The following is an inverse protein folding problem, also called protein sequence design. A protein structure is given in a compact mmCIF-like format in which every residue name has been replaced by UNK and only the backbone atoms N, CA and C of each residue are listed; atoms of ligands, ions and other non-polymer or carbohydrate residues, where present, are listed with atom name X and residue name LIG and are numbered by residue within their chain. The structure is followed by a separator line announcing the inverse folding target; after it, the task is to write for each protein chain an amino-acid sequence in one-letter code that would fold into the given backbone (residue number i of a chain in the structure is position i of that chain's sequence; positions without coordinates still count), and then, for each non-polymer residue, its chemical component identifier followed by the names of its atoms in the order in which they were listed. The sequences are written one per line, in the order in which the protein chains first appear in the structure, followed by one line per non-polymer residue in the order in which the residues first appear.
data_IF_765831936859
#
_entry.id   IF_765831936859
#
_cell.length_a   1.000
_cell.length_b   1.000
_cell.length_c   1.000
_cell.angle_alpha   90.00
_cell.angle_beta   90.00
_cell.angle_gamma   90.00
#
_symmetry.space_group_name_H-M   'P 1'
#
loop_
_entity.id
_entity.type
_entity.pdbx_description
1 polymer ?
#
# COMPACT_ATOMS: atom_id res chain seq x y z
N UNK A 1 31.03 3.20 -30.48
CA UNK A 1 31.89 2.70 -29.59
C UNK A 1 31.22 2.67 -28.41
N UNK A 2 31.56 1.42 -27.88
CA UNK A 2 31.03 0.67 -26.81
C UNK A 2 31.53 0.82 -25.53
N UNK A 3 30.71 0.71 -24.52
CA UNK A 3 30.89 0.33 -23.03
C UNK A 3 30.05 0.77 -22.58
N UNK A 4 28.78 -0.59 -22.22
CA UNK A 4 28.73 -1.54 -21.12
C UNK A 4 28.96 -0.68 -19.53
N UNK A 5 27.84 -1.02 -19.07
CA UNK A 5 26.90 -1.93 -18.10
C UNK A 5 28.38 -2.17 -16.63
N UNK A 6 27.66 -2.16 -15.48
CA UNK A 6 27.68 -2.98 -14.69
C UNK A 6 26.71 -2.35 -13.09
N UNK A 7 26.39 -3.40 -13.57
CA UNK A 7 25.19 -3.73 -12.28
C UNK A 7 25.53 -5.03 -11.27
N UNK A 8 25.79 -4.21 -10.04
CA UNK A 8 25.92 -5.43 -8.78
C UNK A 8 25.21 -5.69 -7.98
N UNK A 9 24.40 -6.87 -8.64
CA UNK A 9 23.66 -7.51 -7.39
C UNK A 9 24.32 -7.90 -6.34
N UNK A 10 24.18 -7.44 -4.98
CA UNK A 10 24.73 -8.20 -3.75
C UNK A 10 23.47 -8.97 -2.71
N UNK A 11 22.95 -10.37 -3.23
CA UNK A 11 22.23 -10.32 -2.48
C UNK A 11 22.35 -11.82 -1.64
N UNK A 12 23.50 -11.01 -0.29
CA UNK A 12 23.62 -12.78 0.65
C UNK A 12 23.01 -12.66 1.59
N UNK A 13 22.21 -13.27 2.13
CA UNK A 13 21.45 -13.42 3.54
C UNK A 13 22.62 -13.77 5.19
N UNK A 14 22.39 -13.26 5.87
CA UNK A 14 22.43 -13.81 7.06
C UNK A 14 22.06 -13.69 8.20
N UNK A 15 20.73 -14.65 8.51
CA UNK A 15 20.46 -14.34 9.86
C UNK A 15 21.12 -14.72 11.02
N UNK A 16 20.73 -14.17 12.40
CA UNK A 16 20.96 -13.95 13.72
C UNK A 16 20.25 -13.83 14.53
N UNK A 17 19.47 -14.72 14.84
CA UNK A 17 18.36 -14.79 15.92
C UNK A 17 19.01 -15.65 16.71
N UNK A 18 19.17 -14.75 18.10
CA UNK A 18 19.51 -15.52 19.07
C UNK A 18 19.65 -14.75 20.39
N UNK A 19 18.73 -14.85 21.36
CA UNK A 19 19.52 -14.52 23.27
C UNK A 19 20.06 -12.84 23.72
N UNK A 20 18.51 -12.09 23.34
CA UNK A 20 18.95 -11.27 24.69
C UNK A 20 17.32 -11.56 25.54
N UNK A 21 17.58 -12.34 26.77
CA UNK A 21 16.53 -12.24 27.76
C UNK A 21 16.73 -11.45 28.57
N UNK A 22 15.48 -10.52 29.33
CA UNK A 22 14.82 -9.90 30.23
C UNK A 22 16.48 -9.63 31.28
N UNK A 23 16.38 -8.18 31.44
CA UNK A 23 16.16 -7.55 32.80
C UNK A 23 14.84 -6.42 33.26
N UNK A 24 13.92 -7.35 33.85
CA UNK A 24 13.14 -6.18 34.11
C UNK A 24 13.64 -5.09 35.39
N UNK A 25 13.91 -3.55 35.54
CA UNK A 25 13.44 -2.87 36.68
C UNK A 25 12.87 -2.06 36.45
N UNK A 26 11.21 -1.74 36.53
CA UNK A 26 10.84 -1.02 36.91
C UNK A 26 10.97 -0.16 38.10
N UNK A 27 11.21 1.05 38.05
CA UNK A 27 11.68 2.11 39.03
C UNK A 27 10.67 2.83 38.97
N UNK A 28 9.48 2.66 40.06
CA UNK A 28 8.53 3.41 40.16
C UNK A 28 8.44 4.91 41.57
N UNK A 29 8.38 6.06 41.05
CA UNK A 29 8.92 6.95 42.12
C UNK A 29 7.91 7.10 43.62
N UNK A 30 8.05 7.51 44.16
CA UNK A 30 7.02 6.88 46.19
C UNK A 30 6.41 8.29 46.07
N UNK A 31 4.98 7.85 46.16
CA UNK A 31 3.79 8.48 46.29
C UNK A 31 4.20 8.65 47.51
N UNK A 32 3.71 9.75 47.88
CA UNK A 32 3.12 10.78 49.25
C UNK A 32 1.88 11.57 49.73
N UNK A 33 1.04 10.77 50.25
CA UNK A 33 0.23 11.62 50.47
C UNK A 33 -0.07 11.63 52.26
N UNK A 34 -0.22 13.12 52.54
CA UNK A 34 -1.22 12.88 53.81
C UNK A 34 -0.85 13.13 54.90
N UNK A 35 -1.02 14.40 55.77
CA UNK A 35 -1.39 14.43 57.30
C UNK A 35 -0.34 14.51 58.31
N UNK A 36 -0.07 15.95 59.29
CA UNK A 36 -0.93 15.80 60.50
C UNK A 36 -0.11 16.87 61.08
N UNK A 37 -0.87 17.44 62.26
CA UNK A 37 -0.99 18.78 62.80
C UNK A 37 -0.39 18.36 63.77
N UNK A 38 1.05 18.71 64.42
CA UNK A 38 1.27 18.87 66.31
C UNK A 38 2.05 19.91 66.56
N UNK A 39 1.21 20.92 67.18
CA UNK A 39 0.95 22.23 67.72
C UNK A 39 2.20 21.44 69.44
N UNK A 40 3.56 22.22 69.17
CA UNK A 40 3.79 22.47 70.78
C UNK A 40 4.70 23.41 71.16
N UNK A 41 3.58 23.81 72.10
CA UNK A 41 3.52 24.93 72.74
C UNK A 41 4.92 24.73 73.92
N UNK A 42 6.17 25.58 74.65
CA UNK A 42 7.21 25.36 75.25
C UNK A 42 6.84 26.73 75.98
N UNK A 43 6.53 26.74 77.07
CA UNK A 43 6.55 28.13 78.15
C UNK A 43 7.11 27.94 79.18
N UNK A 44 8.21 28.52 79.49
CA UNK A 44 8.91 29.20 80.94
C UNK A 44 9.78 29.81 80.99
N UNK A 45 9.51 31.20 81.54
CA UNK A 45 9.17 31.19 82.82
C UNK A 45 10.41 31.67 83.45
N UNK A 46 10.43 32.87 83.42
CA UNK A 46 11.20 33.72 84.88
C UNK A 46 12.76 32.96 85.36
N UNK A 47 13.64 34.54 85.44
CA UNK A 47 13.93 34.84 86.61
C UNK A 47 14.30 36.60 86.45
N UNK A 48 13.79 37.58 87.44
CA UNK A 48 14.21 39.00 87.71
C UNK A 48 15.61 38.17 88.47
N UNK A 49 16.39 39.87 88.76
CA UNK A 49 17.59 40.38 89.16
C UNK A 49 17.47 41.50 88.68
N UNK A 50 17.38 42.30 89.80
CA UNK A 50 17.57 43.98 89.57
C UNK A 50 19.09 44.07 89.98
N UNK A 51 19.07 45.34 89.32
CA UNK A 51 20.13 46.43 89.93
C UNK A 51 20.32 47.88 89.12
N UNK A 52 19.46 48.96 89.90
CA UNK A 52 19.61 49.61 88.97
C UNK A 52 21.13 50.58 89.29
N UNK A 53 21.56 51.47 88.66
CA UNK A 53 22.34 52.40 89.23
C UNK A 53 22.23 53.54 88.07
N UNK A 54 22.10 55.00 88.44
CA UNK A 54 21.76 56.10 87.43
C UNK A 54 23.59 56.25 87.12
N UNK A 55 23.52 56.36 85.59
CA UNK A 55 24.57 57.10 85.20
C UNK A 55 24.73 57.92 83.96
N UNK A 56 24.04 59.32 83.80
CA UNK A 56 24.47 60.09 82.80
C UNK A 56 25.91 60.63 82.84
N UNK A 57 26.04 60.23 81.25
CA UNK A 57 27.06 61.05 80.85
C UNK A 57 27.12 60.74 79.15
N UNK A 58 27.20 61.25 78.60
CA UNK A 58 27.18 61.43 76.88
C UNK A 58 27.83 60.30 75.99
N UNK A 59 27.66 60.62 74.80
CA UNK A 59 28.60 59.60 73.82
C UNK A 59 27.84 59.82 72.67
N UNK A 60 27.09 60.87 71.76
CA UNK A 60 26.90 60.99 70.67
C UNK A 60 27.81 60.68 70.24
N UNK A 61 28.32 59.86 69.54
CA UNK A 61 29.73 59.38 68.40
C UNK A 61 29.74 58.26 67.68
N UNK A 62 28.98 56.99 68.13
CA UNK A 62 29.09 56.08 67.31
C UNK A 62 27.61 55.42 66.25
N UNK A 63 26.80 56.47 66.77
CA UNK A 63 25.44 55.89 65.70
C UNK A 63 25.70 56.42 64.36
N UNK A 64 26.43 57.53 63.71
CA UNK A 64 26.07 57.83 62.50
C UNK A 64 26.91 57.07 61.81
N UNK A 65 27.83 56.09 61.83
CA UNK A 65 28.71 55.48 60.79
C UNK A 65 28.38 53.77 60.73
N UNK A 66 27.23 53.27 62.23
CA UNK A 66 26.45 51.86 62.41
C UNK A 66 25.31 52.33 61.18
N UNK A 67 24.56 53.57 61.18
CA UNK A 67 23.59 53.78 60.43
C UNK A 67 23.96 53.93 59.11
N UNK A 68 25.00 54.14 58.56
CA UNK A 68 25.48 54.30 57.13
C UNK A 68 26.04 52.89 56.22
N UNK A 69 26.36 52.26 57.51
CA UNK A 69 26.39 50.81 56.85
C UNK A 69 25.88 49.92 57.13
N UNK A 70 24.34 50.10 57.83
CA UNK A 70 23.20 49.37 57.50
C UNK A 70 22.41 50.02 56.79
N UNK A 71 22.23 51.39 56.03
CA UNK A 71 21.34 51.78 55.11
C UNK A 71 22.50 51.34 53.80
N UNK A 72 23.69 51.01 53.83
CA UNK A 72 24.55 50.39 52.67
C UNK A 72 23.98 49.05 52.26
N UNK A 73 24.07 48.06 53.92
CA UNK A 73 23.42 46.83 53.57
C UNK A 73 22.07 46.42 53.20
N UNK A 74 21.06 47.74 53.46
CA UNK A 74 19.80 47.48 52.90
C UNK A 74 19.87 47.43 51.70
N UNK A 75 20.98 48.91 51.04
CA UNK A 75 21.21 49.12 49.23
C UNK A 75 21.41 47.62 48.74
N UNK A 76 22.38 47.18 49.40
CA UNK A 76 22.84 45.62 48.30
C UNK A 76 21.78 44.68 48.91
N UNK A 77 21.30 44.21 49.76
CA UNK A 77 19.95 43.33 49.65
C UNK A 77 18.87 43.87 49.02
N UNK A 78 18.54 45.00 48.69
CA UNK A 78 17.40 45.60 47.77
C UNK A 78 17.63 45.24 46.69
N UNK A 79 19.22 45.65 46.20
CA UNK A 79 19.96 45.14 44.68
C UNK A 79 19.73 43.46 44.56
N UNK A 80 20.37 42.91 45.63
CA UNK A 80 20.15 41.30 45.44
C UNK A 80 18.68 40.50 45.25
N UNK A 81 17.90 41.43 45.82
CA UNK A 81 16.28 41.16 45.82
C UNK A 81 15.79 41.66 44.38
N UNK A 82 16.12 42.40 43.56
CA UNK A 82 15.43 42.83 42.71
C UNK A 82 16.00 41.47 41.44
N UNK A 83 17.72 41.36 41.77
CA UNK A 83 17.91 40.22 40.71
C UNK A 83 17.57 38.97 40.83
N UNK A 84 17.22 38.53 42.05
CA UNK A 84 16.44 37.37 42.47
C UNK A 84 15.03 37.49 41.80
N UNK A 85 14.46 38.06 41.68
CA UNK A 85 13.35 38.21 41.40
C UNK A 85 13.49 38.02 39.69
N UNK A 86 14.46 39.11 39.24
CA UNK A 86 14.55 38.83 38.09
C UNK A 86 15.02 37.70 37.25
N UNK A 87 15.50 36.67 38.06
CA UNK A 87 15.83 35.46 37.78
C UNK A 87 14.64 34.48 38.00
N UNK A 88 13.88 34.95 39.32
CA UNK A 88 12.58 34.15 39.31
C UNK A 88 12.13 34.07 38.13
N UNK A 89 11.59 35.19 37.45
CA UNK A 89 11.00 35.55 36.63
C UNK A 89 11.00 34.90 34.95
N UNK A 90 12.34 35.27 35.00
CA UNK A 90 13.64 34.16 33.57
C UNK A 90 13.59 32.95 33.90
N UNK A 91 13.36 32.09 34.97
CA UNK A 91 13.72 30.95 35.27
C UNK A 91 11.60 30.18 34.93
N UNK A 92 10.73 31.32 35.57
CA UNK A 92 9.53 30.69 35.03
C UNK A 92 9.09 30.48 33.73
N UNK A 93 9.41 32.05 32.65
CA UNK A 93 9.33 31.96 31.52
C UNK A 93 9.86 30.61 30.57
N UNK A 94 11.29 30.24 30.91
CA UNK A 94 11.50 28.84 30.38
C UNK A 94 11.23 27.61 30.95
N UNK A 95 10.77 27.97 32.10
CA UNK A 95 9.72 26.78 32.34
C UNK A 95 8.67 26.63 31.74
N UNK A 96 7.98 27.68 31.35
CA UNK A 96 6.35 27.58 30.53
C UNK A 96 6.85 27.21 29.00
N UNK A 97 8.03 27.94 28.43
CA UNK A 97 8.64 27.34 27.49
C UNK A 97 8.94 26.07 27.11
N UNK A 98 9.52 25.44 28.35
CA UNK A 98 9.79 24.02 27.79
C UNK A 98 8.61 23.27 27.94
N UNK A 99 7.35 23.50 29.09
CA UNK A 99 6.50 23.09 28.99
C UNK A 99 5.27 22.91 27.71
N UNK A 100 5.70 23.99 26.49
CA UNK A 100 5.18 24.01 25.71
C UNK A 100 5.92 23.21 24.46
N UNK A 101 6.88 23.31 24.61
CA UNK A 101 8.28 22.45 23.59
C UNK A 101 7.63 20.98 24.07
N UNK A 102 7.78 20.38 25.32
CA UNK A 102 7.14 18.52 25.55
C UNK A 102 6.17 19.01 24.79
N UNK A 103 4.96 19.75 24.73
CA UNK A 103 3.51 19.01 24.55
C UNK A 103 3.75 18.71 22.95
N UNK A 104 4.59 19.87 22.18
CA UNK A 104 4.87 19.98 20.52
C UNK A 104 5.45 18.96 20.49
N UNK A 105 6.52 18.18 20.85
CA UNK A 105 7.28 17.06 20.71
C UNK A 105 6.33 15.67 21.04
N UNK A 106 5.36 15.62 22.02
CA UNK A 106 4.94 14.57 22.26
C UNK A 106 3.47 14.47 21.16
N UNK A 107 2.74 15.84 20.48
CA UNK A 107 2.18 15.73 19.28
C UNK A 107 2.95 15.37 18.17
N UNK A 108 4.03 16.06 18.37
CA UNK A 108 4.74 15.01 16.64
C UNK A 108 5.15 13.73 16.58
N UNK A 109 6.00 13.47 17.96
CA UNK A 109 5.52 12.02 18.11
C UNK A 109 4.57 11.27 18.22
N UNK A 110 3.64 11.59 18.49
CA UNK A 110 1.73 10.76 17.63
C UNK A 110 2.14 10.84 16.97
N UNK A 111 1.90 11.65 15.77
CA UNK A 111 1.91 11.91 14.40
C UNK A 111 3.31 11.33 13.59
N UNK A 112 4.30 10.95 14.21
CA UNK A 112 5.43 9.97 13.85
C UNK A 112 4.50 8.53 13.99
N UNK A 113 4.13 8.45 14.80
CA UNK A 113 4.06 7.04 14.94
C UNK A 113 2.58 6.31 14.94
N UNK A 114 1.98 7.45 14.40
CA UNK A 114 0.49 6.85 13.42
C UNK A 114 1.18 6.76 11.99
N UNK A 115 1.94 7.93 11.37
CA UNK A 115 2.37 7.67 10.10
C UNK A 115 3.42 6.34 9.64
N UNK A 116 3.96 6.13 11.42
CA UNK A 116 4.98 4.63 11.13
C UNK A 116 3.93 2.98 10.72
N UNK A 117 2.94 3.69 11.79
CA UNK A 117 2.13 2.10 12.07
C UNK A 117 1.25 2.57 10.23
N UNK A 118 0.45 3.54 9.83
CA UNK A 118 0.08 3.57 8.38
C UNK A 118 0.85 3.08 7.20
N UNK A 119 2.88 3.04 6.97
CA UNK A 119 3.25 2.55 6.23
C UNK A 119 3.44 1.14 6.86
N UNK A 120 3.62 0.99 7.69
CA UNK A 120 3.80 -0.77 7.95
C UNK A 120 2.58 -1.88 7.26
N UNK A 121 1.43 -1.08 7.78
CA UNK A 121 0.06 -1.58 6.57
C UNK A 121 0.36 -1.27 5.39
N UNK A 122 0.28 -0.55 5.02
CA UNK A 122 0.71 -0.40 3.66
C UNK A 122 1.85 -1.22 2.78
N UNK A 123 3.09 -1.10 3.48
CA UNK A 123 3.84 -2.15 2.82
C UNK A 123 3.09 -3.62 2.91
N UNK A 124 2.69 -4.22 4.31
CA UNK A 124 1.52 -5.47 4.30
C UNK A 124 1.12 -5.20 2.91
N UNK A 125 -0.15 -4.74 2.94
CA UNK A 125 -1.13 -4.70 1.66
C UNK A 125 -0.59 -4.54 0.69
N UNK A 126 0.73 -3.90 0.08
CA UNK A 126 1.46 -3.94 -1.23
C UNK A 126 2.07 -5.75 -1.53
N UNK A 127 2.75 -6.30 -0.32
CA UNK A 127 3.12 -7.39 -0.36
C UNK A 127 1.99 -8.26 -0.50
N UNK A 128 0.77 -8.37 -0.07
CA UNK A 128 -0.54 -9.14 -0.32
C UNK A 128 -0.65 -8.89 -1.51
N UNK A 129 -0.59 -7.68 -2.49
CA UNK A 129 -1.18 -7.50 -3.61
C UNK A 129 0.06 -7.95 -4.80
N UNK A 130 1.00 -8.14 -3.90
CA UNK A 130 2.94 -8.82 -5.42
C UNK A 130 2.31 -10.42 -5.24
N UNK A 131 1.96 -11.14 -3.95
CA UNK A 131 1.86 -12.23 -3.91
C UNK A 131 0.41 -12.79 -4.38
N UNK A 132 -0.35 -11.87 -5.11
CA UNK A 132 -1.65 -12.91 -5.38
C UNK A 132 -0.89 -12.39 -7.16
N UNK A 133 -0.52 -11.34 -7.60
CA UNK A 133 -0.14 -11.05 -8.98
C UNK A 133 0.91 -11.96 -9.13
N UNK A 134 1.68 -12.64 -8.64
CA UNK A 134 2.89 -13.79 -8.92
C UNK A 134 2.08 -15.29 -9.22
N UNK A 135 0.98 -15.22 -7.81
CA UNK A 135 0.28 -16.76 -8.33
C UNK A 135 -0.48 -16.38 -9.64
N UNK A 136 -1.20 -15.48 -9.92
CA UNK A 136 -2.39 -15.04 -11.00
C UNK A 136 -1.23 -15.43 -12.55
N UNK A 137 0.28 -14.70 -12.38
CA UNK A 137 1.18 -14.73 -13.20
C UNK A 137 1.55 -16.22 -13.76
N UNK A 138 1.16 -16.87 -12.41
CA UNK A 138 2.18 -18.32 -12.56
C UNK A 138 0.94 -19.25 -13.42
N UNK A 139 -0.15 -18.92 -12.97
CA UNK A 139 -1.98 -19.41 -13.63
C UNK A 139 -1.62 -19.37 -14.62
N UNK A 140 -1.70 -18.06 -15.14
CA UNK A 140 -1.66 -17.26 -16.75
C UNK A 140 -0.38 -18.33 -17.22
N UNK A 141 0.97 -18.56 -17.26
CA UNK A 141 1.87 -19.42 -17.52
C UNK A 141 1.26 -20.98 -18.09
N UNK A 142 1.04 -21.16 -17.17
CA UNK A 142 0.55 -22.79 -16.98
C UNK A 142 -0.65 -22.88 -17.86
N UNK A 143 -1.60 -21.70 -17.55
CA UNK A 143 -2.95 -22.01 -18.80
C UNK A 143 -2.43 -21.64 -20.27
N UNK A 144 -1.02 -20.53 -20.77
CA UNK A 144 -0.45 -20.55 -21.90
C UNK A 144 0.32 -21.43 -22.16
N UNK A 145 0.70 -22.60 -21.17
CA UNK A 145 1.45 -23.61 -21.97
C UNK A 145 0.48 -24.76 -22.33
N UNK A 146 -0.12 -25.16 -21.30
CA UNK A 146 -1.64 -26.59 -21.77
C UNK A 146 -2.49 -25.51 -22.88
N UNK A 147 -2.05 -24.55 -23.17
CA UNK A 147 -2.88 -24.41 -25.15
C UNK A 147 -2.45 -24.32 -25.74
N UNK A 148 -0.63 -24.43 -25.73
CA UNK A 148 0.38 -24.65 -26.47
C UNK A 148 0.16 -26.00 -26.76
N UNK A 149 -0.11 -26.71 -25.70
CA UNK A 149 -0.32 -28.01 -25.97
C UNK A 149 -1.12 -28.96 -26.68
N UNK A 150 -2.03 -28.04 -26.80
CA UNK A 150 -3.16 -28.85 -26.93
C UNK A 150 -3.59 -28.13 -28.63
N UNK A 151 -2.98 -27.22 -28.95
CA UNK A 151 -2.54 -26.69 -30.20
C UNK A 151 -1.56 -27.74 -31.32
N UNK A 152 -0.75 -28.23 -30.06
CA UNK A 152 0.00 -28.95 -31.01
C UNK A 152 -0.41 -30.30 -31.09
N UNK A 153 -0.87 -30.75 -30.24
CA UNK A 153 -1.92 -32.01 -30.80
C UNK A 153 -2.77 -31.71 -31.86
N UNK A 154 -3.51 -30.66 -31.69
CA UNK A 154 -4.87 -30.64 -33.04
C UNK A 154 -3.59 -30.34 -34.04
N UNK A 155 -2.47 -29.65 -33.80
CA UNK A 155 -1.89 -30.01 -35.13
C UNK A 155 -1.68 -31.03 -35.87
N UNK A 156 -0.99 -31.89 -35.24
CA UNK A 156 -0.82 -33.21 -35.30
C UNK A 156 -1.82 -33.98 -35.89
N UNK A 157 -2.78 -33.96 -35.02
CA UNK A 157 -4.12 -34.56 -36.03
C UNK A 157 -4.68 -34.23 -37.44
N UNK A 158 -4.59 -32.54 -36.97
CA UNK A 158 -4.60 -32.43 -39.00
C UNK A 158 -3.97 -32.67 -39.60
N UNK A 159 -2.44 -32.96 -39.77
CA UNK A 159 -1.60 -33.51 -40.15
C UNK A 159 -1.53 -35.27 -40.60
N UNK A 160 -1.98 -35.85 -39.95
CA UNK A 160 -2.26 -36.86 -39.72
C UNK A 160 -3.80 -37.37 -40.75
N UNK A 161 -5.11 -36.75 -40.35
CA UNK A 161 -6.19 -36.34 -41.01
C UNK A 161 -5.45 -36.26 -43.00
N UNK A 162 -4.86 -35.38 -42.43
CA UNK A 162 -4.67 -34.63 -44.29
C UNK A 162 -3.76 -35.34 -44.97
N UNK A 163 -3.29 -36.73 -44.17
CA UNK A 163 -2.58 -37.77 -44.70
C UNK A 163 -3.35 -38.60 -45.23
N UNK A 164 -3.95 -38.76 -44.78
CA UNK A 164 -5.14 -39.95 -44.75
C UNK A 164 -5.88 -39.87 -46.06
N UNK A 165 -6.55 -39.28 -45.86
CA UNK A 165 -7.09 -38.13 -47.40
C UNK A 165 -6.51 -38.77 -47.78
N UNK A 166 -4.86 -37.76 -48.52
CA UNK A 166 -4.39 -38.17 -49.58
C UNK A 166 -3.85 -39.72 -49.71
N UNK A 167 -4.01 -40.53 -48.98
CA UNK A 167 -3.70 -42.28 -49.28
C UNK A 167 -5.34 -42.73 -49.91
N UNK A 168 -6.33 -42.15 -49.32
CA UNK A 168 -7.59 -42.62 -49.74
C UNK A 168 -7.86 -41.77 -51.20
N UNK A 169 -7.65 -40.99 -51.37
CA UNK A 169 -7.80 -40.48 -52.80
C UNK A 169 -6.62 -40.93 -53.85
N UNK A 170 -5.56 -41.41 -53.33
CA UNK A 170 -4.48 -42.63 -54.02
C UNK A 170 -5.36 -44.04 -54.32
N UNK A 171 -5.84 -44.65 -53.34
CA UNK A 171 -6.97 -45.61 -53.72
C UNK A 171 -8.01 -45.47 -54.45
N UNK A 172 -9.16 -44.40 -54.38
CA UNK A 172 -9.69 -43.67 -54.61
C UNK A 172 -9.69 -44.06 -56.65
N UNK A 173 -8.68 -43.37 -56.82
CA UNK A 173 -7.80 -43.43 -58.65
C UNK A 173 -7.22 -44.77 -59.01
N UNK A 174 -6.27 -45.51 -57.97
CA UNK A 174 -6.14 -46.54 -58.39
C UNK A 174 -7.49 -47.81 -58.47
N UNK A 175 -8.31 -47.80 -57.63
CA UNK A 175 -9.79 -48.00 -57.80
C UNK A 175 -10.32 -47.97 -59.26
N UNK A 176 -10.68 -46.69 -59.92
CA UNK A 176 -10.95 -46.43 -61.05
C UNK A 176 -10.39 -46.44 -62.06
N UNK A 177 -8.90 -46.53 -62.10
CA UNK A 177 -8.23 -47.14 -62.75
C UNK A 177 -8.37 -48.98 -63.08
N UNK A 178 -8.63 -49.38 -62.21
CA UNK A 178 -8.98 -51.20 -62.32
C UNK A 178 -10.26 -51.01 -63.05
N UNK A 179 -11.06 -50.62 -62.73
CA UNK A 179 -12.45 -50.64 -63.43
C UNK A 179 -12.79 -50.34 -64.89
N UNK A 180 -11.49 -49.69 -65.56
CA UNK A 180 -11.56 -49.77 -67.05
C UNK A 180 -10.60 -50.63 -67.29
N UNK A 181 -10.33 -51.75 -67.09
CA UNK A 181 -10.53 -53.08 -67.57
C UNK A 181 -11.89 -53.50 -68.48
N UNK A 182 -11.72 -53.88 -69.70
CA UNK A 182 -12.78 -54.17 -70.04
C UNK A 182 -13.22 -55.61 -69.92
N UNK A 183 -14.20 -55.72 -68.74
CA UNK A 183 -14.72 -56.92 -68.60
C UNK A 183 -15.79 -57.19 -69.35
N UNK A 184 -15.05 -58.10 -70.46
CA UNK A 184 -16.54 -59.08 -71.94
C UNK A 184 -17.57 -59.19 -70.10
N UNK A 185 -18.38 -58.95 -69.88
CA UNK A 185 -19.66 -59.16 -69.82
C UNK A 185 -20.65 -59.29 -70.65
N UNK A 186 -20.79 -60.76 -71.17
CA UNK A 186 -21.72 -60.89 -71.74
C UNK A 186 -22.71 -61.21 -71.62
N UNK A 187 -23.73 -60.42 -72.32
CA UNK A 187 -25.76 -60.60 -72.51
C UNK A 187 -26.01 -61.57 -71.31
N UNK A 188 -26.72 -60.68 -70.75
CA UNK A 188 -27.72 -61.26 -69.15
C UNK A 188 -28.69 -59.87 -69.52
N UNK A 189 -29.52 -60.63 -70.17
CA UNK A 189 -31.10 -60.08 -70.29
C UNK A 189 -31.25 -60.09 -68.78
N UNK A 190 -32.22 -58.41 -68.08
CA UNK A 190 -32.70 -58.64 -67.27
C UNK A 190 -33.46 -57.17 -66.69
N UNK A 191 -35.01 -57.49 -66.98
CA UNK A 191 -36.27 -56.28 -67.15
C UNK A 191 -36.08 -56.16 -65.76
N UNK A 192 -36.29 -53.86 -66.14
CA UNK A 192 -36.92 -53.27 -65.42
C UNK A 192 -37.32 -53.33 -63.89
N UNK A 193 -36.38 -52.43 -63.42
CA UNK A 193 -37.14 -51.19 -62.06
C UNK A 193 -36.47 -50.35 -62.38
N UNK A 194 -36.87 -49.08 -62.46
CA UNK A 194 -36.49 -47.88 -62.25
C UNK A 194 -36.89 -47.58 -60.84
N UNK A 195 -36.29 -47.17 -59.93
CA UNK A 195 -36.35 -46.28 -58.99
C UNK A 195 -36.26 -45.18 -58.93
N UNK A 196 -37.11 -43.86 -59.59
CA UNK A 196 -37.00 -42.04 -59.34
C UNK A 196 -36.41 -41.65 -58.01
N UNK A 197 -35.66 -41.29 -57.99
CA UNK A 197 -35.24 -41.14 -56.92
C UNK A 197 -34.43 -39.41 -57.08
N UNK A 198 -35.79 -38.52 -56.83
CA UNK A 198 -35.66 -37.26 -56.62
C UNK A 198 -34.32 -36.53 -56.63
N UNK A 199 -33.52 -36.10 -56.87
CA UNK A 199 -31.71 -35.53 -56.45
C UNK A 199 -32.56 -33.60 -56.26
N UNK A 200 -33.59 -33.69 -54.37
CA UNK A 200 -33.59 -32.26 -53.88
C UNK A 200 -32.02 -31.62 -53.68
N UNK A 201 -31.62 -30.93 -54.84
CA UNK A 201 -30.40 -29.96 -54.71
C UNK A 201 -31.48 -28.57 -53.79
N UNK A 202 -31.16 -28.98 -52.46
CA UNK A 202 -31.51 -28.10 -51.65
C UNK A 202 -29.99 -27.72 -50.93
N UNK A 203 -30.02 -26.12 -51.66
CA UNK A 203 -29.31 -25.44 -50.62
C UNK A 203 -28.43 -25.52 -49.69
N UNK A 204 -26.99 -25.26 -49.78
CA UNK A 204 -26.29 -24.83 -48.26
C UNK A 204 -25.66 -24.14 -49.27
N UNK A 205 -25.49 -23.36 -49.88
CA UNK A 205 -24.72 -22.27 -50.07
C UNK A 205 -24.44 -21.62 -48.51
N UNK A 206 -23.66 -22.10 -48.01
CA UNK A 206 -22.56 -21.53 -46.94
C UNK A 206 -21.76 -20.18 -47.65
N UNK A 207 -22.31 -19.39 -48.18
CA UNK A 207 -20.77 -18.43 -48.80
C UNK A 207 -21.30 -17.59 -47.20
N UNK A 208 -20.09 -17.81 -46.49
CA UNK A 208 -19.66 -16.84 -45.17
C UNK A 208 -18.39 -16.92 -45.03
N UNK A 209 -17.07 -17.09 -45.54
CA UNK A 209 -16.87 -15.90 -46.41
C UNK A 209 -16.86 -14.52 -45.56
N UNK A 210 -15.56 -15.41 -43.99
CA UNK A 210 -15.00 -14.14 -43.35
C UNK A 210 -14.47 -12.58 -44.70
N UNK A 211 -15.68 -11.84 -44.73
CA UNK A 211 -15.69 -10.45 -45.54
C UNK A 211 -14.81 -10.05 -43.80
N UNK A 212 -13.85 -9.55 -44.13
CA UNK A 212 -12.80 -8.51 -42.86
C UNK A 212 -13.83 -7.07 -43.26
N UNK A 213 -13.38 -6.55 -41.82
CA UNK A 213 -13.97 -5.10 -41.49
C UNK A 213 -15.16 -4.82 -41.96
N UNK A 214 -16.33 -5.51 -41.40
CA UNK A 214 -17.51 -4.39 -40.85
C UNK A 214 -18.08 -5.22 -39.68
N UNK A 215 -17.35 -4.39 -38.00
CA UNK A 215 -17.94 -5.26 -36.73
C UNK A 215 -18.88 -3.92 -36.65
N UNK A 216 -20.13 -4.38 -36.42
CA UNK A 216 -20.98 -3.47 -36.11
C UNK A 216 -21.12 -2.47 -35.43
N UNK A 217 -20.66 -1.32 -35.40
CA UNK A 217 -20.32 -0.08 -35.03
C UNK A 217 -21.93 -0.23 -33.79
N UNK A 218 -22.58 -0.17 -33.64
CA UNK A 218 -24.08 -0.50 -32.71
C UNK A 218 -23.61 -1.86 -31.70
N UNK A 219 -23.35 -2.55 -32.28
CA UNK A 219 -22.90 -3.79 -31.48
C UNK A 219 -21.74 -3.72 -30.88
N UNK A 220 -20.62 -3.27 -30.95
CA UNK A 220 -19.58 -2.73 -29.86
C UNK A 220 -19.99 -1.33 -29.07
N UNK A 221 -20.27 -0.84 -29.44
CA UNK A 221 -21.18 0.39 -28.62
C UNK A 221 -21.99 -0.15 -27.44
N UNK A 222 -22.98 -1.50 -27.98
CA UNK A 222 -23.75 -1.80 -26.76
C UNK A 222 -22.83 -2.55 -25.57
N UNK A 223 -21.94 -3.60 -26.44
CA UNK A 223 -21.09 -4.71 -25.79
C UNK A 223 -20.28 -3.18 -24.97
N UNK A 224 -19.20 -2.21 -25.13
CA UNK A 224 -18.75 -0.99 -24.47
C UNK A 224 -19.72 -0.41 -22.84
N UNK A 225 -20.56 -0.58 -23.44
CA UNK A 225 -22.11 0.54 -22.40
C UNK A 225 -21.95 -0.44 -21.17
N UNK A 226 -22.38 -2.20 -21.48
CA UNK A 226 -22.55 -3.11 -20.51
C UNK A 226 -21.12 -3.69 -19.62
N UNK A 227 -19.99 -3.05 -20.95
CA UNK A 227 -18.70 -3.44 -19.32
C UNK A 227 -18.73 -1.98 -18.84
N UNK A 228 -18.61 -0.92 -19.27
CA UNK A 228 -18.68 0.37 -18.46
C UNK A 228 -19.96 0.49 -17.48
N UNK A 229 -21.00 0.18 -17.10
CA UNK A 229 -22.52 -0.45 -16.53
C UNK A 229 -21.71 -1.03 -15.64
N UNK A 230 -20.70 -1.96 -15.72
CA UNK A 230 -20.47 -2.73 -13.84
C UNK A 230 -19.22 -1.81 -13.78
N UNK A 231 -19.16 -1.35 -12.65
CA UNK A 231 -18.58 -0.70 -11.85
C UNK A 231 -17.03 -1.14 -11.91
N UNK A 232 -16.89 -3.56 -11.37
CA UNK A 232 -15.92 -3.72 -11.33
C UNK A 232 -14.95 -4.01 -12.58
N UNK A 233 -15.78 -3.79 -14.09
CA UNK A 233 -15.23 -4.28 -15.10
C UNK A 233 -14.73 -2.74 -16.02
N UNK A 234 -15.67 -2.12 -15.20
CA UNK A 234 -15.09 -0.46 -15.91
C UNK A 234 -13.98 0.35 -15.40
N UNK A 235 -13.46 -0.30 -14.15
CA UNK A 235 -12.04 0.10 -13.48
C UNK A 235 -10.92 -0.30 -14.11
N UNK A 236 -11.19 -1.54 -14.88
CA UNK A 236 -9.97 -2.73 -15.76
C UNK A 236 -9.83 -2.25 -16.93
N UNK A 237 -11.27 -1.59 -17.88
CA UNK A 237 -11.62 -1.61 -18.90
C UNK A 237 -11.39 -0.06 -19.11
N UNK A 238 -11.76 0.86 -18.33
CA UNK A 238 -11.22 2.46 -18.68
C UNK A 238 -9.97 2.51 -18.79
N UNK A 239 -9.12 1.97 -18.25
CA UNK A 239 -7.81 2.71 -18.53
C UNK A 239 -7.12 2.21 -19.74
N UNK A 240 -7.75 1.18 -20.26
CA UNK A 240 -7.28 0.39 -21.65
C UNK A 240 -8.07 1.42 -22.81
N UNK A 241 -9.14 1.92 -22.35
CA UNK A 241 -9.68 2.78 -23.21
C UNK A 241 -9.19 4.12 -23.26
N UNK A 242 -8.52 4.64 -22.32
CA UNK A 242 -7.87 5.96 -21.78
C UNK A 242 -6.38 6.05 -23.04
N UNK A 243 -6.02 4.68 -23.17
CA UNK A 243 -4.57 4.67 -23.86
C UNK A 243 -4.78 4.17 -25.24
N UNK A 244 -6.26 3.68 -25.66
CA UNK A 244 -6.54 2.82 -26.92
C UNK A 244 -7.12 4.53 -27.58
N UNK A 245 -7.34 5.40 -27.09
CA UNK A 245 -8.25 6.33 -27.77
C UNK A 245 -7.65 7.32 -27.73
N UNK A 246 -6.91 7.81 -26.80
CA UNK A 246 -6.10 8.89 -26.16
C UNK A 246 -6.70 9.93 -25.63
N UNK A 247 -7.50 9.03 -24.49
CA UNK A 247 -8.56 10.24 -23.41
C UNK A 247 -8.32 10.48 -22.47
N UNK A 248 -7.87 12.21 -22.36
CA UNK A 248 -7.46 12.95 -21.36
C UNK A 248 -8.38 12.60 -20.39
N UNK A 249 -8.26 13.04 -18.98
CA UNK A 249 -8.81 12.84 -17.59
C UNK A 249 -10.23 13.93 -17.96
N UNK A 250 -10.46 14.38 -18.73
CA UNK A 250 -11.85 15.32 -19.03
C UNK A 250 -12.78 14.25 -19.91
N UNK A 251 -12.22 13.71 -20.49
CA UNK A 251 -12.59 12.51 -21.42
C UNK A 251 -13.29 11.57 -21.07
N UNK A 252 -12.21 11.14 -20.11
CA UNK A 252 -12.75 9.79 -19.10
C UNK A 252 -14.35 10.13 -18.16
N UNK A 253 -14.17 11.22 -17.89
CA UNK A 253 -15.26 11.93 -16.57
C UNK A 253 -15.93 12.21 -17.79
N UNK A 254 -15.90 12.98 -19.00
CA UNK A 254 -17.44 12.98 -19.51
C UNK A 254 -17.93 11.47 -19.97
N UNK A 255 -16.93 10.23 -20.53
CA UNK A 255 -17.60 9.39 -20.94
C UNK A 255 -18.28 8.70 -19.54
N UNK A 256 -17.58 9.47 -18.24
CA UNK A 256 -18.48 8.43 -16.97
C UNK A 256 -19.62 9.35 -16.69
N UNK A 257 -20.04 9.88 -17.13
CA UNK A 257 -21.03 10.72 -16.85
C UNK A 257 -22.44 10.62 -17.93
N UNK A 258 -21.37 9.87 -18.73
CA UNK A 258 -22.61 9.93 -20.05
C UNK A 258 -23.17 8.14 -19.63
N UNK A 259 -23.28 7.34 -19.02
CA UNK A 259 -23.28 5.89 -18.73
C UNK A 259 -24.55 6.04 -17.81
N UNK A 260 -24.39 7.30 -16.64
CA UNK A 260 -25.24 7.34 -15.67
C UNK A 260 -25.98 8.36 -16.02
#
# INVERSE_FOLDING_TARGET
MATSLAVNNDLERENHEKDLKENFTVSTPPSVSSSSKKKKKNKKKKKTVTTEANGEHPENGASADQKKENDSLVSELQLRNRDLVGETDALRSALEETQRNNVEADELKGLMSREMDNLKKEVKDLKDVDDVNSDEKSRIQEENQNLQDMLRNVGNELVDSRDEIKELKQKMKDLERKDETPVQISEVKSNEITPNVHFNANEANISNGLSKDVIDKEYVRNVLIQFLENQEHREQILPILAIALDLDEIHQQILLKCIN
#
